data_IF_382651776007
#
_entry.id   IF_382651776007
#
_cell.length_a   1.000
_cell.length_b   1.000
_cell.length_c   1.000
_cell.angle_alpha   90.00
_cell.angle_beta   90.00
_cell.angle_gamma   90.00
#
_symmetry.space_group_name_H-M   'P 1'
#
loop_
_entity.id
_entity.type
_entity.pdbx_description
1 polymer ?
#
# COMPACT_ATOMS: atom_id res chain seq x y z
N UNK A 1 46.56 25.48 -24.37
CA UNK A 1 45.78 24.86 -22.53
C UNK A 1 45.34 26.55 -22.55
N UNK A 2 43.77 26.05 -22.74
CA UNK A 2 42.72 26.57 -21.68
C UNK A 2 41.12 26.62 -22.16
N UNK A 3 40.73 25.47 -20.83
CA UNK A 3 39.02 24.90 -21.46
C UNK A 3 38.02 26.16 -21.77
N UNK A 4 36.89 26.55 -21.98
CA UNK A 4 35.77 26.56 -21.79
C UNK A 4 34.48 26.53 -22.75
N UNK A 5 33.70 26.66 -22.56
CA UNK A 5 32.44 26.95 -23.17
C UNK A 5 31.62 25.16 -23.74
N UNK A 6 30.91 24.56 -23.09
CA UNK A 6 30.27 23.51 -23.75
C UNK A 6 28.85 23.01 -22.60
N UNK A 7 29.03 23.45 -21.79
CA UNK A 7 28.04 22.74 -20.59
C UNK A 7 27.11 23.56 -20.21
N UNK A 8 25.87 23.61 -20.48
CA UNK A 8 24.28 23.96 -20.73
C UNK A 8 23.80 23.59 -20.85
N UNK A 9 23.79 21.74 -20.72
CA UNK A 9 22.46 20.78 -20.98
C UNK A 9 22.11 20.06 -19.42
N UNK A 10 22.44 20.62 -18.74
CA UNK A 10 22.26 19.40 -17.55
C UNK A 10 21.23 20.02 -16.26
N UNK A 11 20.20 21.09 -16.27
CA UNK A 11 19.93 21.74 -15.35
C UNK A 11 18.42 22.25 -15.76
N UNK A 12 17.49 21.37 -16.24
CA UNK A 12 15.85 21.68 -16.01
C UNK A 12 15.05 20.18 -15.78
N UNK A 13 15.92 19.06 -15.22
CA UNK A 13 14.56 18.13 -15.01
C UNK A 13 14.31 17.65 -13.84
N UNK A 14 14.68 18.41 -12.59
CA UNK A 14 14.74 18.16 -11.20
C UNK A 14 13.73 18.89 -10.62
N UNK A 15 12.76 19.21 -10.83
CA UNK A 15 11.69 20.13 -9.76
C UNK A 15 10.08 19.43 -10.29
N UNK A 16 10.21 18.53 -10.83
CA UNK A 16 8.42 17.70 -10.48
C UNK A 16 8.18 16.54 -9.28
N UNK A 17 8.63 17.00 -8.16
CA UNK A 17 8.89 15.72 -7.64
C UNK A 17 8.54 15.92 -6.31
N UNK A 18 8.17 17.07 -6.04
CA UNK A 18 8.07 17.61 -4.52
C UNK A 18 6.49 18.38 -4.22
N UNK A 19 5.46 17.77 -4.64
CA UNK A 19 3.84 18.07 -4.22
C UNK A 19 3.47 16.61 -3.60
N UNK A 20 4.20 16.18 -2.38
CA UNK A 20 3.45 15.66 -1.70
C UNK A 20 2.01 15.77 -1.88
N UNK A 21 0.97 15.10 -1.68
CA UNK A 21 -0.23 15.22 -1.53
C UNK A 21 -1.03 15.08 -0.57
N UNK A 22 -2.20 15.22 -0.76
CA UNK A 22 -2.62 15.36 1.27
C UNK A 22 -2.63 13.15 1.29
N UNK A 23 -2.31 12.24 0.42
CA UNK A 23 -1.98 10.84 0.74
C UNK A 23 -0.98 10.44 0.93
N UNK A 24 0.13 11.43 0.30
CA UNK A 24 1.44 11.37 0.42
C UNK A 24 1.68 11.95 1.91
N UNK A 25 1.59 12.74 2.30
CA UNK A 25 1.79 13.78 3.45
C UNK A 25 0.79 12.56 4.80
N UNK A 26 -0.33 12.14 4.63
CA UNK A 26 -0.62 10.98 5.12
C UNK A 26 0.21 9.33 5.54
N UNK A 27 0.45 9.07 4.19
CA UNK A 27 1.14 7.85 4.18
C UNK A 27 2.80 7.94 5.10
N UNK A 28 3.29 8.68 4.34
CA UNK A 28 4.43 9.29 5.70
C UNK A 28 4.33 9.33 6.94
N UNK A 29 3.34 9.88 7.52
CA UNK A 29 2.82 10.08 8.72
C UNK A 29 2.77 9.49 9.53
N UNK A 30 1.92 8.08 8.76
CA UNK A 30 1.35 6.83 9.42
C UNK A 30 2.62 6.37 9.30
N UNK A 31 3.86 5.97 8.47
CA UNK A 31 4.79 5.42 8.18
C UNK A 31 6.23 5.78 9.78
N UNK A 32 5.77 7.23 9.75
CA UNK A 32 6.78 8.00 11.08
C UNK A 32 6.45 7.46 12.00
N UNK A 33 4.55 7.24 12.42
CA UNK A 33 4.09 7.37 13.69
C UNK A 33 4.42 5.54 13.92
N UNK A 34 3.83 4.42 12.86
CA UNK A 34 4.53 3.26 13.47
C UNK A 34 6.06 3.49 13.46
N UNK A 35 6.67 3.46 13.08
CA UNK A 35 8.25 3.54 13.50
C UNK A 35 9.24 4.17 14.61
N UNK A 36 8.17 5.45 15.02
CA UNK A 36 8.24 5.92 16.42
C UNK A 36 7.20 4.91 17.40
N UNK A 37 5.99 4.40 16.95
CA UNK A 37 5.78 3.29 18.21
C UNK A 37 6.82 2.19 17.95
N UNK A 38 7.50 1.69 16.95
CA UNK A 38 7.86 0.42 16.97
C UNK A 38 9.55 0.52 18.20
N UNK A 39 10.22 1.87 17.74
CA UNK A 39 11.24 2.43 18.84
C UNK A 39 11.15 2.31 19.82
N UNK A 40 10.22 2.79 20.62
CA UNK A 40 9.51 2.57 21.82
C UNK A 40 9.42 1.37 22.58
N UNK A 41 9.48 -0.19 21.92
CA UNK A 41 9.37 -1.16 22.63
C UNK A 41 10.40 -1.54 22.73
N UNK A 42 10.38 -2.67 23.76
CA UNK A 42 11.21 -3.00 24.82
C UNK A 42 12.04 -4.34 24.09
N UNK A 43 11.90 -4.80 23.11
CA UNK A 43 11.99 -5.83 22.38
C UNK A 43 11.81 -5.53 20.59
N UNK A 44 13.68 -4.86 20.15
CA UNK A 44 13.05 -4.71 18.83
C UNK A 44 13.90 -5.41 18.26
N UNK A 45 13.56 -6.03 16.74
CA UNK A 45 14.12 -6.80 15.75
C UNK A 45 14.48 -5.92 14.78
N UNK A 46 15.99 -5.72 14.98
CA UNK A 46 16.33 -4.69 14.23
C UNK A 46 16.60 -4.69 12.39
N UNK A 47 16.30 -6.24 12.22
CA UNK A 47 16.35 -6.24 10.77
C UNK A 47 14.86 -5.25 10.39
N UNK A 48 13.83 -5.56 10.90
CA UNK A 48 12.55 -4.79 10.76
C UNK A 48 12.48 -3.48 11.21
N UNK A 49 13.44 -3.07 12.09
CA UNK A 49 13.55 -1.22 12.43
C UNK A 49 14.24 -0.93 11.19
N UNK A 50 15.13 -1.31 10.67
CA UNK A 50 15.82 -1.37 9.40
C UNK A 50 14.93 -1.04 8.37
N UNK A 51 14.31 -2.42 8.34
CA UNK A 51 12.55 -2.07 6.77
C UNK A 51 12.03 -0.98 7.07
N UNK A 52 11.38 -0.43 8.34
CA UNK A 52 10.38 0.20 8.72
C UNK A 52 11.26 1.86 8.30
N UNK A 53 12.68 2.20 8.29
CA UNK A 53 13.72 3.35 8.06
C UNK A 53 13.34 3.69 6.70
N UNK A 54 14.07 2.23 6.02
CA UNK A 54 13.92 2.00 4.59
C UNK A 54 12.40 2.59 3.84
N UNK A 55 11.63 2.21 4.44
CA UNK A 55 10.41 2.28 3.93
C UNK A 55 10.07 3.76 3.98
N UNK A 56 10.07 4.76 5.32
CA UNK A 56 9.77 5.92 5.47
C UNK A 56 10.90 6.45 5.04
N UNK A 57 12.27 5.94 4.46
CA UNK A 57 12.97 6.86 3.56
C UNK A 57 11.93 6.93 2.13
N UNK A 58 11.83 5.64 1.46
CA UNK A 58 11.36 5.50 -0.08
C UNK A 58 9.74 6.55 -0.08
N UNK A 59 9.30 6.32 0.97
CA UNK A 59 8.37 7.28 0.99
C UNK A 59 8.33 8.82 0.72
N UNK A 60 9.40 9.20 1.87
CA UNK A 60 10.14 10.54 1.57
C UNK A 60 10.53 11.26 0.08
N UNK A 61 11.48 10.23 -0.67
CA UNK A 61 12.09 10.61 -1.95
C UNK A 61 10.85 10.26 -2.93
N UNK A 62 10.26 9.42 -3.09
CA UNK A 62 9.35 8.83 -4.31
C UNK A 62 7.90 8.57 -4.42
N UNK A 63 7.13 9.13 -2.90
CA UNK A 63 5.49 9.55 -3.33
C UNK A 63 5.00 10.28 -3.77
N UNK A 64 4.28 9.70 -4.77
CA UNK A 64 3.01 9.91 -5.59
C UNK A 64 1.46 9.70 -4.93
N UNK A 65 0.76 10.78 -4.94
CA UNK A 65 -0.75 10.25 -4.86
C UNK A 65 -1.33 9.54 -5.92
N UNK A 66 -1.27 9.78 -6.89
CA UNK A 66 -1.90 9.33 -8.18
C UNK A 66 -1.59 7.78 -8.32
N UNK A 67 -0.03 7.14 -8.02
CA UNK A 67 0.83 6.37 -7.91
C UNK A 67 0.14 5.11 -6.83
N UNK A 68 -0.34 5.81 -5.97
CA UNK A 68 -1.04 5.66 -4.56
C UNK A 68 -2.18 4.89 -4.69
N UNK A 69 -2.88 6.03 -5.20
CA UNK A 69 -4.22 5.73 -5.61
C UNK A 69 -4.39 4.06 -6.71
N UNK A 70 -3.65 4.29 -7.79
CA UNK A 70 -3.68 3.42 -8.72
C UNK A 70 -3.21 1.87 -8.25
N UNK A 71 -2.03 1.62 -7.15
CA UNK A 71 -2.18 0.76 -6.51
C UNK A 71 -3.08 -0.22 -5.52
N UNK A 72 -3.69 1.04 -4.94
CA UNK A 72 -4.90 0.50 -3.86
C UNK A 72 -5.71 0.07 -5.02
N UNK A 73 -6.43 0.24 -6.00
CA UNK A 73 -6.99 0.04 -7.11
C UNK A 73 -6.95 -0.89 -7.71
N UNK A 74 -5.26 -1.20 -8.38
CA UNK A 74 -4.69 -2.93 -8.89
C UNK A 74 -5.14 -4.09 -7.35
N UNK A 75 -4.86 -3.18 -6.12
CA UNK A 75 -5.37 -4.12 -4.63
C UNK A 75 -6.69 -4.67 -4.78
N UNK A 76 -7.57 -3.74 -4.52
CA UNK A 76 -9.06 -3.62 -4.97
C UNK A 76 -9.02 -5.01 -6.04
N UNK A 77 -8.37 -4.66 -6.89
CA UNK A 77 -9.10 -5.91 -8.14
C UNK A 77 -7.89 -6.88 -8.25
N UNK A 78 -7.03 -7.03 -7.68
CA UNK A 78 -6.29 -8.39 -6.77
C UNK A 78 -7.38 -9.18 -5.96
N UNK A 79 -7.61 -8.80 -4.96
CA UNK A 79 -8.61 -9.14 -3.59
C UNK A 79 -9.63 -9.49 -4.06
N UNK A 80 -10.55 -8.54 -5.39
CA UNK A 80 -11.49 -8.80 -5.73
C UNK A 80 -11.48 -10.71 -6.54
N UNK A 81 -10.45 -10.39 -7.60
CA UNK A 81 -10.28 -11.56 -8.13
C UNK A 81 -9.87 -13.36 -6.95
N UNK A 82 -9.52 -13.04 -5.92
CA UNK A 82 -9.01 -13.97 -4.72
C UNK A 82 -10.41 -13.66 -3.89
N UNK A 83 -11.39 -12.88 -3.89
CA UNK A 83 -12.85 -13.77 -3.34
C UNK A 83 -13.62 -14.69 -4.36
N UNK A 84 -13.58 -13.97 -5.77
CA UNK A 84 -14.06 -14.62 -6.48
C UNK A 84 -13.96 -16.43 -6.42
N UNK A 85 -12.55 -16.34 -6.87
CA UNK A 85 -11.72 -17.69 -6.71
C UNK A 85 -12.03 -18.03 -5.30
N UNK A 86 -12.33 -17.79 -4.31
CA UNK A 86 -12.60 -18.51 -3.07
C UNK A 86 -14.10 -19.06 -2.95
N UNK A 87 -14.95 -17.69 -3.61
CA UNK A 87 -16.18 -18.20 -3.79
C UNK A 87 -16.63 -19.54 -4.65
N UNK A 88 -16.24 -19.80 -6.00
CA UNK A 88 -16.01 -20.68 -6.53
C UNK A 88 -15.56 -21.87 -5.99
N UNK A 89 -13.93 -22.03 -5.58
CA UNK A 89 -14.16 -23.15 -4.61
C UNK A 89 -15.02 -23.35 -3.43
N UNK A 90 -15.10 -22.46 -2.98
CA UNK A 90 -16.19 -23.16 -1.64
C UNK A 90 -17.65 -23.54 -2.14
N UNK A 91 -18.14 -23.13 -3.62
CA UNK A 91 -19.45 -23.78 -4.19
C UNK A 91 -19.13 -25.08 -4.54
N UNK A 92 -17.72 -25.62 -4.99
CA UNK A 92 -17.23 -26.86 -5.41
C UNK A 92 -17.10 -27.90 -4.21
N UNK A 93 -16.54 -27.23 -2.96
CA UNK A 93 -16.47 -27.99 -1.68
C UNK A 93 -17.95 -28.64 -1.11
N UNK A 94 -18.78 -27.46 -1.39
CA UNK A 94 -20.35 -27.62 -1.27
C UNK A 94 -20.89 -28.91 -1.75
N UNK A 95 -20.80 -29.65 -3.03
CA UNK A 95 -20.57 -30.66 -4.01
C UNK A 95 -19.70 -31.87 -2.95
N UNK A 96 -18.69 -31.52 -2.72
CA UNK A 96 -18.39 -32.73 -2.62
C UNK A 96 -18.73 -33.57 -1.10
N UNK A 97 -19.74 -33.24 -0.08
CA UNK A 97 -19.90 -33.29 1.33
C UNK A 97 -19.13 -33.58 1.98
N UNK A 98 -17.88 -33.34 1.58
CA UNK A 98 -16.38 -33.03 2.71
C UNK A 98 -16.76 -32.07 3.53
N UNK A 99 -17.30 -32.42 4.67
CA UNK A 99 -17.29 -31.44 6.06
C UNK A 99 -15.83 -30.45 6.00
N UNK A 100 -14.88 -31.24 6.01
CA UNK A 100 -13.38 -30.93 6.16
C UNK A 100 -13.00 -29.43 4.97
N UNK A 101 -13.47 -30.19 4.13
CA UNK A 101 -13.32 -29.67 2.54
C UNK A 101 -14.05 -27.60 2.70
N UNK A 102 -15.20 -28.42 2.77
CA UNK A 102 -16.39 -27.19 3.15
C UNK A 102 -15.69 -26.07 4.14
N UNK A 103 -15.28 -26.48 5.47
CA UNK A 103 -14.76 -25.50 6.09
C UNK A 103 -13.72 -24.80 5.74
N UNK A 104 -12.75 -25.53 5.47
CA UNK A 104 -11.18 -24.82 4.70
C UNK A 104 -11.79 -23.76 3.78
N UNK A 105 -12.37 -24.34 2.87
CA UNK A 105 -13.34 -23.51 2.33
C UNK A 105 -13.86 -21.84 2.37
N UNK A 106 -14.65 -22.53 3.26
CA UNK A 106 -15.46 -21.60 4.25
C UNK A 106 -14.41 -20.48 4.74
N UNK A 107 -13.27 -20.78 5.28
CA UNK A 107 -12.40 -19.99 5.84
C UNK A 107 -11.93 -18.58 5.23
N UNK A 108 -11.17 -19.74 3.80
CA UNK A 108 -10.43 -19.03 2.22
C UNK A 108 -11.49 -17.68 1.96
N UNK A 109 -12.48 -18.24 1.86
CA UNK A 109 -13.80 -17.16 1.37
C UNK A 109 -14.17 -15.93 2.49
N UNK A 110 -13.70 -16.80 3.84
CA UNK A 110 -14.14 -15.43 4.95
C UNK A 110 -12.69 -14.42 5.03
N UNK A 111 -11.05 -15.15 4.74
CA UNK A 111 -10.58 -14.34 4.68
C UNK A 111 -10.18 -13.10 3.70
N UNK A 112 -10.85 -14.03 2.06
CA UNK A 112 -10.21 -13.52 0.66
C UNK A 112 -11.53 -11.61 1.01
N UNK A 113 -12.66 -12.32 1.47
CA UNK A 113 -13.85 -11.42 1.72
C UNK A 113 -13.38 -9.95 2.54
N UNK A 114 -12.53 -10.73 3.66
CA UNK A 114 -12.19 -9.32 4.77
C UNK A 114 -10.88 -8.71 4.39
N UNK A 115 -10.19 -9.21 3.25
CA UNK A 115 -8.71 -8.80 2.72
C UNK A 115 -9.71 -7.50 1.89
N UNK A 116 -11.01 -7.82 0.53
CA UNK A 116 -11.34 -7.07 -0.17
C UNK A 116 -12.22 -5.66 0.57
N UNK A 117 -12.71 -6.19 1.94
CA UNK A 117 -13.59 -5.02 2.42
C UNK A 117 -12.40 -3.96 2.74
N UNK A 118 -11.18 -4.78 3.22
CA UNK A 118 -10.23 -3.63 4.22
C UNK A 118 -9.19 -3.22 2.57
N UNK A 119 -9.07 -3.07 1.63
CA UNK A 119 -8.95 -2.55 0.38
C UNK A 119 -9.74 -1.14 0.05
N UNK A 120 -11.11 -1.68 -0.27
CA UNK A 120 -11.92 -1.06 -0.61
C UNK A 120 -12.39 0.27 0.96
N UNK A 121 -12.21 0.07 1.78
CA UNK A 121 -12.19 0.89 3.24
C UNK A 121 -10.88 1.94 2.73
N UNK A 122 -9.76 1.29 2.96
CA UNK A 122 -8.40 1.94 2.32
C UNK A 122 -8.26 3.01 1.43
N UNK A 123 -8.98 2.72 0.14
CA UNK A 123 -9.33 3.97 -1.05
C UNK A 123 -10.23 4.80 -0.78
N UNK A 124 -11.53 4.73 0.15
CA UNK A 124 -12.23 5.23 0.91
C UNK A 124 -11.32 6.59 1.67
N UNK A 125 -10.81 5.80 2.43
CA UNK A 125 -9.76 6.55 3.50
C UNK A 125 -9.16 7.96 2.72
N UNK A 126 -8.56 7.06 1.65
CA UNK A 126 -7.53 8.38 0.69
C UNK A 126 -8.32 9.48 -0.19
N UNK A 127 -9.55 8.77 -0.72
CA UNK A 127 -10.05 9.70 -1.19
C UNK A 127 -10.87 10.65 -0.24
N UNK A 128 -11.60 10.47 1.09
CA UNK A 128 -11.35 11.83 2.10
C UNK A 128 -10.39 12.66 2.37
N UNK A 129 -9.28 11.80 2.04
CA UNK A 129 -8.01 13.28 2.52
C UNK A 129 -8.34 14.35 1.17
N UNK A 130 -8.71 14.03 0.06
CA UNK A 130 -8.63 14.48 -0.71
C UNK A 130 -10.16 15.77 -1.11
N UNK A 131 -11.07 15.60 -0.27
CA UNK A 131 -12.01 16.39 0.16
C UNK A 131 -11.94 17.83 0.89
N UNK A 132 -12.19 18.68 0.17
CA UNK A 132 -11.95 20.02 1.09
C UNK A 132 -12.47 20.10 2.76
N UNK A 133 -11.60 20.77 3.34
CA UNK A 133 -11.74 20.72 4.28
C UNK A 133 -12.93 21.69 4.89
N UNK A 134 -14.61 21.50 5.68
CA UNK A 134 -15.61 22.70 5.74
C UNK A 134 -14.54 23.80 6.44
#
# INVERSE_FOLDING_TARGET
MKRTCGLLFGLCSLLQSLYAGAICEYKIQQAQDGLNAYEQKASKDPAKLQEARDDLARLLEHCDDTEVLAEVAEYITYTKSQLTSANIALAQAKESSDKSAIHQATLAQKIAHRQYIAARQEELRLKDLLKPKP
#
